data_IF_137068826514
#
_entry.id   IF_137068826514
#
_cell.length_a   1.000
_cell.length_b   1.000
_cell.length_c   1.000
_cell.angle_alpha   90.00
_cell.angle_beta   90.00
_cell.angle_gamma   90.00
#
_symmetry.space_group_name_H-M   'P 1'
#
loop_
_entity.id
_entity.type
_entity.pdbx_description
1 polymer ?
#
# COMPACT_ATOMS: atom_id res chain seq x y z
N UNK A 1 -8.71 -7.18 -9.18
CA UNK A 1 -8.26 -8.35 -9.96
C UNK A 1 -8.11 -9.45 -8.67
N UNK A 2 -9.14 -10.02 -8.12
CA UNK A 2 -9.41 -11.09 -7.49
C UNK A 2 -8.40 -12.38 -7.19
N UNK A 3 -8.14 -12.67 -7.90
CA UNK A 3 -7.30 -14.17 -7.78
C UNK A 3 -5.84 -13.76 -8.42
N UNK A 4 -4.60 -14.28 -7.62
CA UNK A 4 -3.58 -14.47 -8.05
C UNK A 4 -3.38 -16.03 -8.93
N UNK A 5 -5.04 -16.38 -8.91
CA UNK A 5 -4.85 -17.93 -9.88
C UNK A 5 -5.51 -17.45 -11.25
N UNK A 6 -4.66 -18.34 -12.04
CA UNK A 6 -5.77 -18.16 -13.89
C UNK A 6 -7.01 -18.44 -13.77
N UNK A 7 -8.10 -17.81 -13.67
CA UNK A 7 -9.13 -18.79 -14.53
C UNK A 7 -9.61 -19.80 -14.74
N UNK A 8 -8.21 -20.32 -15.33
CA UNK A 8 -8.06 -21.39 -16.39
C UNK A 8 -8.79 -23.13 -15.26
N UNK A 9 -8.06 -22.52 -14.16
CA UNK A 9 -7.70 -23.76 -13.25
C UNK A 9 -9.41 -23.82 -12.75
N UNK A 10 -10.46 -23.23 -12.86
CA UNK A 10 -11.66 -23.24 -12.41
C UNK A 10 -12.26 -24.40 -13.04
N UNK A 11 -12.19 -23.72 -14.66
CA UNK A 11 -12.50 -24.56 -15.69
C UNK A 11 -12.15 -26.18 -15.79
N UNK A 12 -10.94 -26.13 -15.58
CA UNK A 12 -10.11 -27.39 -15.39
C UNK A 12 -11.00 -28.67 -14.23
N UNK A 13 -11.16 -27.62 -13.04
CA UNK A 13 -11.80 -28.56 -12.29
C UNK A 13 -13.38 -28.96 -12.58
N UNK A 14 -13.97 -27.98 -12.87
CA UNK A 14 -15.15 -27.62 -13.70
C UNK A 14 -15.32 -29.23 -14.22
N UNK A 15 -14.62 -29.53 -15.50
CA UNK A 15 -14.60 -30.13 -16.32
C UNK A 15 -14.45 -31.55 -15.62
N UNK A 16 -12.93 -31.70 -15.07
CA UNK A 16 -12.64 -32.75 -14.41
C UNK A 16 -13.96 -33.43 -13.10
N UNK A 17 -14.19 -32.66 -12.55
CA UNK A 17 -15.67 -32.86 -12.00
C UNK A 17 -16.56 -33.49 -12.71
N UNK A 18 -16.84 -33.49 -14.09
CA UNK A 18 -18.21 -33.36 -14.47
C UNK A 18 -17.52 -34.85 -15.16
N UNK A 19 -16.21 -34.81 -15.74
CA UNK A 19 -15.99 -36.44 -16.19
C UNK A 19 -16.18 -37.34 -15.58
N UNK A 20 -15.56 -37.15 -14.07
CA UNK A 20 -15.65 -37.99 -13.31
C UNK A 20 -16.93 -38.32 -12.76
N UNK A 21 -18.03 -37.65 -12.29
CA UNK A 21 -20.01 -37.87 -12.23
C UNK A 21 -19.83 -38.82 -13.29
N UNK A 22 -19.78 -38.11 -14.27
CA UNK A 22 -19.72 -39.04 -15.84
C UNK A 22 -19.99 -40.70 -16.05
N UNK A 23 -18.40 -40.60 -16.20
CA UNK A 23 -17.69 -42.09 -16.10
C UNK A 23 -18.23 -43.25 -14.86
N UNK A 24 -18.63 -42.48 -13.42
CA UNK A 24 -18.97 -43.53 -12.71
C UNK A 24 -20.05 -43.88 -12.53
N UNK A 25 -21.51 -42.90 -13.72
CA UNK A 25 -22.61 -43.07 -13.72
C UNK A 25 -22.83 -44.02 -14.77
N UNK A 26 -22.05 -44.07 -15.53
CA UNK A 26 -21.95 -44.83 -17.09
C UNK A 26 -21.30 -46.34 -17.07
N UNK A 27 -20.63 -46.59 -15.81
CA UNK A 27 -20.08 -47.87 -15.84
C UNK A 27 -20.46 -48.27 -14.84
N UNK A 28 -22.01 -47.94 -14.24
CA UNK A 28 -22.78 -49.03 -13.12
C UNK A 28 -23.54 -49.03 -13.26
N UNK A 29 -23.84 -50.96 -13.44
CA UNK A 29 -24.62 -51.31 -13.87
C UNK A 29 -25.77 -51.68 -12.66
N UNK A 30 -25.50 -51.42 -11.44
CA UNK A 30 -26.74 -51.59 -10.45
C UNK A 30 -27.68 -50.69 -10.78
N UNK A 31 -27.41 -49.06 -11.52
CA UNK A 31 -28.64 -47.99 -12.03
C UNK A 31 -29.59 -49.01 -12.67
N UNK A 32 -29.47 -49.91 -13.30
CA UNK A 32 -30.37 -50.53 -14.65
C UNK A 32 -32.00 -50.23 -14.26
N UNK A 33 -32.18 -49.80 -12.71
CA UNK A 33 -33.66 -50.09 -12.79
C UNK A 33 -34.12 -48.65 -12.14
N UNK A 34 -32.95 -47.53 -12.03
CA UNK A 34 -33.39 -46.25 -11.80
C UNK A 34 -34.04 -45.95 -12.80
N UNK A 35 -34.76 -44.94 -12.52
CA UNK A 35 -35.27 -43.82 -13.58
C UNK A 35 -33.97 -43.18 -14.23
N UNK A 36 -34.20 -41.94 -15.16
CA UNK A 36 -33.21 -41.61 -16.34
C UNK A 36 -32.93 -40.67 -15.06
N UNK A 37 -34.20 -39.50 -14.64
CA UNK A 37 -34.21 -38.85 -13.53
C UNK A 37 -33.03 -38.59 -12.73
N UNK A 38 -33.23 -40.08 -11.90
CA UNK A 38 -32.93 -40.53 -10.54
C UNK A 38 -31.42 -40.46 -10.80
N UNK A 39 -30.97 -40.92 -11.96
CA UNK A 39 -29.41 -41.21 -12.15
C UNK A 39 -29.02 -39.49 -12.43
N UNK A 40 -29.80 -38.88 -12.97
CA UNK A 40 -29.36 -37.35 -13.72
C UNK A 40 -28.80 -36.52 -11.55
N UNK A 41 -29.83 -36.50 -11.41
CA UNK A 41 -29.88 -35.72 -10.17
C UNK A 41 -28.41 -35.88 -8.85
N UNK A 42 -28.89 -37.93 -9.19
CA UNK A 42 -27.15 -38.34 -8.08
C UNK A 42 -26.15 -37.80 -8.72
N UNK A 43 -25.80 -38.33 -10.00
CA UNK A 43 -24.72 -37.66 -10.57
C UNK A 43 -24.46 -35.82 -10.47
N UNK A 44 -25.84 -35.00 -11.05
CA UNK A 44 -25.53 -33.54 -10.31
C UNK A 44 -24.95 -33.58 -8.97
N UNK A 45 -25.77 -33.99 -8.12
CA UNK A 45 -25.47 -33.74 -6.03
C UNK A 45 -23.87 -34.32 -6.58
N UNK A 46 -23.51 -35.39 -6.59
CA UNK A 46 -21.90 -36.23 -6.85
C UNK A 46 -20.82 -35.09 -7.55
N UNK A 47 -21.23 -34.47 -8.68
CA UNK A 47 -20.39 -33.73 -8.92
C UNK A 47 -20.19 -32.13 -8.29
N UNK A 48 -21.39 -31.94 -8.06
CA UNK A 48 -21.26 -30.70 -7.00
C UNK A 48 -19.98 -30.74 -5.83
N UNK A 49 -20.28 -32.12 -4.85
CA UNK A 49 -19.55 -32.33 -3.90
C UNK A 49 -18.04 -32.27 -4.63
N UNK A 50 -17.56 -33.56 -5.49
CA UNK A 50 -16.30 -33.46 -6.22
C UNK A 50 -15.80 -31.89 -6.59
N UNK A 51 -16.79 -31.08 -6.90
CA UNK A 51 -16.46 -29.70 -7.22
C UNK A 51 -16.21 -29.05 -6.18
N UNK A 52 -16.74 -28.66 -5.08
CA UNK A 52 -16.44 -28.58 -3.64
C UNK A 52 -15.16 -28.75 -3.17
N UNK A 53 -14.88 -29.76 -3.28
CA UNK A 53 -13.57 -30.27 -2.76
C UNK A 53 -12.49 -29.89 -3.14
N UNK A 54 -12.61 -30.09 -4.91
CA UNK A 54 -11.36 -29.13 -5.63
C UNK A 54 -11.70 -27.64 -5.48
N UNK A 55 -12.38 -26.85 -4.91
CA UNK A 55 -12.27 -25.67 -4.56
C UNK A 55 -11.90 -25.52 -2.97
N UNK A 56 -12.25 -25.98 -2.56
CA UNK A 56 -11.83 -26.37 -0.99
C UNK A 56 -10.02 -26.28 -0.92
N UNK A 57 -9.55 -27.56 -1.76
CA UNK A 57 -8.52 -28.33 -1.83
C UNK A 57 -7.23 -27.18 -1.80
N UNK A 58 -8.32 -26.22 -3.23
CA UNK A 58 -7.00 -25.17 -4.23
C UNK A 58 -7.11 -23.71 -3.06
N UNK A 59 -7.96 -23.69 -2.35
CA UNK A 59 -7.57 -22.51 -1.07
C UNK A 59 -7.89 -21.20 -1.92
N UNK A 60 -8.37 -20.71 -2.90
CA UNK A 60 -8.46 -19.19 -3.44
C UNK A 60 -8.26 -18.53 -2.22
N UNK A 61 -6.98 -17.94 -2.05
CA UNK A 61 -6.57 -17.00 -1.08
C UNK A 61 -7.54 -15.65 -1.71
N UNK A 62 -8.35 -15.15 -0.83
CA UNK A 62 -9.15 -13.87 -1.08
C UNK A 62 -8.29 -12.56 -0.40
N UNK A 63 -7.69 -12.18 -1.23
CA UNK A 63 -6.49 -11.31 -1.12
C UNK A 63 -7.47 -9.66 -1.22
N UNK A 64 -7.96 -9.08 -0.22
CA UNK A 64 -8.59 -7.65 0.01
C UNK A 64 -6.82 -7.09 -0.02
N UNK A 65 -7.14 -6.09 -1.11
CA UNK A 65 -6.06 -5.25 -1.73
C UNK A 65 -6.24 -3.87 -0.99
N UNK A 66 -6.43 -3.72 -0.12
CA UNK A 66 -6.85 -2.21 0.33
C UNK A 66 -5.53 -1.50 -0.12
N UNK A 67 -5.67 -0.50 -0.99
CA UNK A 67 -4.62 0.49 -1.39
C UNK A 67 -5.66 1.94 -1.04
N UNK A 68 -4.17 2.21 -0.06
CA UNK A 68 -4.59 3.92 0.97
C UNK A 68 -3.56 4.93 -0.18
N UNK A 69 -3.93 5.41 -0.36
CA UNK A 69 -3.38 6.42 -1.31
C UNK A 69 -3.07 7.65 -0.30
N UNK A 70 -1.44 7.12 0.35
CA UNK A 70 -1.16 8.37 0.84
C UNK A 70 -0.24 9.12 0.37
N UNK A 71 -0.89 10.86 0.64
CA UNK A 71 -0.16 12.21 -0.48
C UNK A 71 1.63 12.07 0.24
N UNK A 72 2.82 11.77 -0.44
CA UNK A 72 3.85 11.84 -0.51
C UNK A 72 4.29 13.14 0.52
N UNK A 73 5.28 13.31 1.65
CA UNK A 73 5.15 14.11 2.39
C UNK A 73 6.73 14.57 2.72
N UNK A 74 6.62 16.02 2.04
CA UNK A 74 8.02 16.93 1.71
C UNK A 74 8.19 17.45 3.34
N UNK A 75 9.69 17.20 3.38
CA UNK A 75 10.32 17.76 4.43
C UNK A 75 11.45 18.76 4.47
N UNK A 76 10.71 20.25 5.16
CA UNK A 76 11.90 21.53 4.46
C UNK A 76 12.58 21.52 5.95
N UNK A 77 13.66 21.10 5.86
CA UNK A 77 14.62 21.63 7.13
C UNK A 77 15.30 22.73 7.14
N UNK A 78 15.99 23.99 7.49
CA UNK A 78 15.87 25.34 7.70
C UNK A 78 16.78 25.25 8.36
N UNK A 79 18.38 25.91 7.82
CA UNK A 79 19.60 26.17 8.86
C UNK A 79 18.70 27.40 9.79
N UNK A 80 18.88 27.77 10.73
CA UNK A 80 18.82 28.85 11.74
C UNK A 80 19.55 29.37 12.65
N UNK A 81 21.12 29.05 12.21
CA UNK A 81 22.10 29.44 12.62
C UNK A 81 22.54 30.70 12.61
N UNK A 82 23.29 31.71 13.35
CA UNK A 82 23.57 32.95 13.26
C UNK A 82 25.21 33.26 12.01
N UNK A 83 25.40 32.15 12.04
CA UNK A 83 26.09 31.39 10.61
C UNK A 83 25.73 32.31 9.25
N UNK A 84 24.52 32.17 9.27
CA UNK A 84 23.70 32.09 7.90
C UNK A 84 23.54 33.73 7.28
N UNK A 85 23.62 34.48 8.75
CA UNK A 85 24.03 35.86 8.45
C UNK A 85 25.03 36.83 8.12
N UNK A 86 25.79 35.60 9.13
CA UNK A 86 27.49 36.37 8.57
C UNK A 86 27.98 36.16 7.50
N UNK A 87 27.24 35.56 6.42
CA UNK A 87 27.78 35.84 4.73
C UNK A 87 27.65 37.29 4.09
N UNK A 88 28.07 37.56 3.20
CA UNK A 88 27.81 39.06 2.20
C UNK A 88 26.36 39.36 1.98
N UNK A 89 25.73 38.17 1.64
CA UNK A 89 24.11 38.23 1.67
C UNK A 89 23.53 38.07 2.83
N UNK A 90 23.75 38.47 4.12
CA UNK A 90 22.85 38.36 4.80
C UNK A 90 21.39 39.68 4.77
N UNK A 91 21.62 40.63 3.87
CA UNK A 91 20.17 41.14 3.55
C UNK A 91 19.53 40.39 2.83
N UNK A 92 19.55 39.11 1.76
CA UNK A 92 18.91 38.78 0.89
C UNK A 92 18.54 37.71 1.98
N UNK A 93 19.18 36.88 2.99
CA UNK A 93 18.85 35.92 4.29
C UNK A 93 17.45 36.11 5.32
N UNK A 94 17.65 37.68 5.78
CA UNK A 94 16.81 38.46 6.16
C UNK A 94 15.19 38.90 5.83
N UNK A 95 15.24 38.82 4.41
CA UNK A 95 14.27 38.89 4.09
C UNK A 95 13.82 38.27 2.41
N UNK A 96 13.97 38.27 1.37
CA UNK A 96 13.84 37.84 0.47
C UNK A 96 13.34 35.92 0.47
N UNK A 97 14.73 35.75 0.96
CA UNK A 97 14.58 34.21 1.51
C UNK A 97 13.44 33.57 1.88
N UNK A 98 13.22 34.37 3.14
CA UNK A 98 12.38 34.03 3.68
C UNK A 98 10.88 34.05 2.88
N UNK A 99 10.57 35.05 2.48
CA UNK A 99 9.55 34.92 1.22
C UNK A 99 9.67 34.00 0.18
N UNK A 100 10.66 33.94 -0.16
CA UNK A 100 10.69 32.49 -1.45
C UNK A 100 10.81 31.22 -1.38
N UNK A 101 11.13 30.95 0.08
CA UNK A 101 10.81 29.65 1.10
C UNK A 101 9.03 29.28 1.05
N UNK A 102 8.79 30.85 1.95
CA UNK A 102 7.65 30.37 2.03
C UNK A 102 6.02 30.18 1.00
N UNK A 103 6.51 30.64 -0.39
CA UNK A 103 6.17 30.47 -1.89
C UNK A 103 6.58 29.25 -2.04
N UNK A 104 7.56 28.54 -1.90
CA UNK A 104 7.69 27.30 -2.44
C UNK A 104 7.32 26.63 -1.50
N UNK A 105 6.64 26.38 -0.29
CA UNK A 105 6.12 25.31 0.68
C UNK A 105 4.87 25.66 0.41
N UNK A 106 4.42 27.16 -0.04
CA UNK A 106 2.55 27.01 -1.03
C UNK A 106 2.42 25.84 -1.61
N UNK A 107 3.50 26.43 -2.89
CA UNK A 107 3.58 25.64 -3.93
C UNK A 107 3.85 23.81 -3.79
N UNK A 108 4.23 23.41 -2.78
CA UNK A 108 4.43 21.95 -2.43
C UNK A 108 3.16 21.47 -1.87
N UNK A 109 2.65 22.13 -0.87
CA UNK A 109 1.32 22.05 -0.34
C UNK A 109 0.62 22.01 -1.04
N UNK A 110 0.05 22.71 -2.75
CA UNK A 110 -0.74 22.30 -3.39
C UNK A 110 -1.15 20.37 -3.30
N UNK A 111 -0.07 20.30 -3.56
CA UNK A 111 0.29 18.64 -4.06
C UNK A 111 0.51 17.55 -2.82
N UNK A 112 1.52 17.49 -1.90
CA UNK A 112 2.02 17.53 -1.04
C UNK A 112 1.68 17.46 0.36
N UNK A 113 2.26 16.71 1.21
CA UNK A 113 2.25 17.24 2.83
C UNK A 113 3.15 17.66 3.11
N UNK A 114 3.86 19.01 3.42
CA UNK A 114 4.66 20.00 4.07
C UNK A 114 4.73 20.12 5.01
N UNK A 115 6.15 19.58 5.80
CA UNK A 115 6.22 19.76 7.07
C UNK A 115 7.76 20.54 7.11
N UNK A 116 7.73 21.66 8.31
CA UNK A 116 8.78 22.45 7.94
C UNK A 116 9.75 21.95 9.40
N UNK A 117 10.77 22.27 9.54
CA UNK A 117 11.69 22.18 10.61
C UNK A 117 12.64 23.65 10.25
N UNK A 118 13.02 24.00 11.03
CA UNK A 118 14.22 24.68 11.46
C UNK A 118 15.45 23.57 12.52
N UNK A 119 16.53 23.86 12.38
CA UNK A 119 17.63 23.56 12.91
C UNK A 119 18.81 24.16 13.18
N UNK A 120 19.40 24.26 14.36
CA UNK A 120 20.77 25.20 14.93
C UNK A 120 21.39 24.31 15.48
N UNK A 121 21.34 24.96 16.57
CA UNK A 121 21.94 24.01 18.09
C UNK A 121 21.08 22.87 18.64
N UNK A 122 19.73 23.23 18.00
CA UNK A 122 19.00 22.22 18.43
C UNK A 122 17.57 21.98 17.03
N UNK A 123 17.14 20.73 16.76
CA UNK A 123 16.43 20.86 16.12
C UNK A 123 15.20 21.32 16.67
N UNK A 124 14.23 21.98 15.62
CA UNK A 124 12.77 22.03 16.32
C UNK A 124 11.87 22.21 15.40
N UNK A 125 10.62 21.78 15.60
CA UNK A 125 9.21 22.03 14.48
C UNK A 125 8.78 23.21 14.81
N UNK A 126 9.15 23.91 14.28
CA UNK A 126 8.55 25.69 13.79
C UNK A 126 9.24 26.21 12.70
N UNK A 127 8.69 27.62 12.65
CA UNK A 127 8.43 27.99 11.13
C UNK A 127 9.13 29.73 11.48
N UNK A 128 9.64 29.76 12.81
CA UNK A 128 10.75 30.67 13.22
C UNK A 128 11.83 30.97 12.37
N UNK A 129 12.05 31.95 11.59
CA UNK A 129 13.28 32.02 11.12
C UNK A 129 13.88 33.50 11.50
N UNK A 130 15.22 33.08 12.28
CA UNK A 130 15.62 34.44 13.21
C UNK A 130 17.07 34.32 13.31
N UNK A 131 17.46 33.75 12.58
CA UNK A 131 19.36 33.30 13.15
C UNK A 131 19.85 33.52 14.18
N UNK A 132 19.30 32.79 15.30
CA UNK A 132 19.47 33.38 16.75
C UNK A 132 20.65 32.23 17.25
N UNK A 133 20.56 30.87 16.42
CA UNK A 133 21.28 29.88 17.01
C UNK A 133 22.81 29.99 16.99
N UNK A 134 24.04 29.87 17.98
CA UNK A 134 25.17 30.01 17.82
C UNK A 134 25.76 28.92 16.77
N UNK A 135 25.38 27.65 16.39
CA UNK A 135 25.72 26.68 15.70
C UNK A 135 25.21 26.15 15.12
N UNK A 136 25.76 24.87 13.90
CA UNK A 136 24.85 24.60 13.39
C UNK A 136 25.54 23.06 13.33
N UNK A 137 24.26 22.44 13.88
CA UNK A 137 23.94 20.47 14.11
C UNK A 137 23.66 20.09 12.82
N UNK A 138 23.83 20.03 12.21
CA UNK A 138 23.20 18.60 11.14
C UNK A 138 23.26 17.40 11.72
N UNK A 139 24.08 17.04 12.12
CA UNK A 139 23.84 15.58 12.45
C UNK A 139 22.70 15.12 13.08
N UNK A 140 21.83 15.97 13.86
CA UNK A 140 20.99 15.71 14.15
C UNK A 140 19.58 15.32 13.57
N UNK A 141 19.46 16.08 12.29
CA UNK A 141 18.78 16.41 11.31
C UNK A 141 17.78 14.66 11.39
N UNK A 142 18.78 13.79 10.25
CA UNK A 142 18.28 12.45 10.51
C UNK A 142 17.68 11.86 11.27
N UNK A 143 18.61 11.54 12.13
CA UNK A 143 18.09 10.85 13.30
C UNK A 143 16.47 11.46 13.99
N UNK A 144 16.28 12.76 14.42
CA UNK A 144 14.98 13.35 15.06
C UNK A 144 13.88 13.33 13.22
N UNK A 145 14.38 13.11 12.26
CA UNK A 145 13.10 12.67 11.18
C UNK A 145 12.67 11.74 10.96
N UNK A 146 14.09 10.55 11.38
CA UNK A 146 13.44 9.66 11.60
C UNK A 146 12.54 8.90 12.47
N UNK A 147 13.41 9.67 13.74
CA UNK A 147 12.10 9.38 15.08
C UNK A 147 10.77 9.75 14.74
N UNK A 148 10.46 10.77 14.24
CA UNK A 148 9.77 11.47 14.45
C UNK A 148 8.56 10.60 12.84
N UNK A 149 9.14 10.16 11.96
CA UNK A 149 8.32 9.63 11.10
C UNK A 149 8.60 7.83 11.04
N UNK A 150 9.12 7.12 11.80
CA UNK A 150 9.45 5.57 11.99
C UNK A 150 8.09 4.89 12.63
N UNK A 151 7.24 5.35 12.60
CA UNK A 151 5.55 4.74 13.06
C UNK A 151 4.93 4.87 11.75
N UNK A 152 4.90 5.45 10.69
CA UNK A 152 4.43 5.54 9.62
C UNK A 152 4.75 4.73 8.57
#
# INVERSE_FOLDING_TARGET
MIASVSWWWLLLFFVLSGAMAALLYYREKSLRDWKPWQKTVMAFIRFVFVFIIFLLLFAPLIKHSKSILEKPIIIIAQDNSASVLMNSDSVYYSGQYIQNLNNVEKRLSENFEVHRYNFGEFFRQDSIINYTDDATNMAEIFPEISAAYAGM
#
